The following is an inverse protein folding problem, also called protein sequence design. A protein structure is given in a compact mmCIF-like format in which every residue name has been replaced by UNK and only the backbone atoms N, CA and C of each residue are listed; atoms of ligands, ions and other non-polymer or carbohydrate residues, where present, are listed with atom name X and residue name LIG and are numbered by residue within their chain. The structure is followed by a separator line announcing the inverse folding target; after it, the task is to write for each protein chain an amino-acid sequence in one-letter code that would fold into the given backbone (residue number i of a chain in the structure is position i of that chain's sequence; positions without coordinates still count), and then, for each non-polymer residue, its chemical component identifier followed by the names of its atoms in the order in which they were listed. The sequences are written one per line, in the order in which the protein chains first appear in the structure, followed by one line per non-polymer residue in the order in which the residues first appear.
data_IF_749025789718
#
_entry.id   IF_749025789718
#
_cell.length_a   1.000
_cell.length_b   1.000
_cell.length_c   1.000
_cell.angle_alpha   90.00
_cell.angle_beta   90.00
_cell.angle_gamma   90.00
#
_symmetry.space_group_name_H-M   'P 1'
#
loop_
_entity.id
_entity.type
_entity.pdbx_description
1 polymer ?
#
# COMPACT_ATOMS: atom_id res chain seq x y z
N UNK A 1 25.28 7.77 5.62
CA UNK A 1 24.68 6.55 6.19
C UNK A 1 23.35 6.37 6.33
N UNK A 2 22.61 7.37 6.04
CA UNK A 2 20.95 7.36 5.97
C UNK A 2 20.47 7.03 4.39
N UNK A 3 21.10 7.28 3.55
CA UNK A 3 21.13 7.03 1.79
C UNK A 3 21.32 5.74 1.70
N UNK A 4 22.72 5.26 2.42
CA UNK A 4 22.73 3.46 2.18
C UNK A 4 22.00 2.88 2.89
N UNK A 5 20.95 2.93 3.45
CA UNK A 5 20.33 1.89 4.82
C UNK A 5 19.33 2.72 3.58
N UNK A 6 18.79 3.52 3.35
CA UNK A 6 17.30 3.77 2.07
C UNK A 6 17.38 3.12 1.43
N UNK A 7 18.37 2.51 0.49
CA UNK A 7 18.57 2.34 -0.76
C UNK A 7 18.76 0.51 -0.37
N UNK A 8 19.59 0.28 0.58
CA UNK A 8 19.25 -1.48 0.89
C UNK A 8 17.70 -1.76 1.13
N UNK A 9 17.32 -1.06 1.84
CA UNK A 9 16.11 -1.19 2.08
C UNK A 9 14.70 -0.93 0.89
N UNK A 10 15.21 -0.58 -0.17
CA UNK A 10 14.23 -0.61 -1.16
C UNK A 10 14.15 -1.82 -1.99
N UNK A 11 15.33 -2.50 -1.48
CA UNK A 11 14.98 -3.63 -2.82
C UNK A 11 14.12 -4.93 -2.00
N UNK A 12 14.51 -5.15 0.07
CA UNK A 12 13.63 -6.06 0.75
C UNK A 12 12.35 -5.40 0.57
N UNK A 13 11.97 -4.33 0.74
CA UNK A 13 10.16 -3.64 0.91
C UNK A 13 9.78 -3.43 -0.49
N UNK A 14 9.83 -4.14 -1.26
CA UNK A 14 9.52 -4.90 -2.66
C UNK A 14 8.69 -6.17 -2.93
N UNK A 15 9.93 -6.94 -1.76
CA UNK A 15 9.94 -8.29 -1.22
C UNK A 15 8.70 -8.23 -0.89
N UNK A 16 8.62 -7.58 0.56
CA UNK A 16 7.61 -7.47 1.66
C UNK A 16 6.09 -6.71 1.16
N UNK A 17 6.51 -6.00 0.33
CA UNK A 17 5.14 -5.88 -0.20
C UNK A 17 4.11 -6.60 -1.23
N UNK A 18 5.27 -7.17 -2.36
CA UNK A 18 4.84 -8.80 -2.52
C UNK A 18 3.86 -9.77 -1.69
N UNK A 19 4.58 -9.75 -0.44
CA UNK A 19 4.20 -10.89 0.81
C UNK A 19 2.78 -10.19 1.46
N UNK A 20 2.91 -9.27 1.49
CA UNK A 20 1.75 -8.06 2.26
C UNK A 20 0.33 -8.77 1.10
N UNK A 21 0.28 -8.21 0.40
CA UNK A 21 -0.24 -8.51 -1.15
C UNK A 21 -0.85 -10.02 -1.16
N UNK A 22 -0.06 -10.40 -1.41
CA UNK A 22 -0.22 -11.86 -1.29
C UNK A 22 -1.29 -12.50 -0.41
N UNK A 23 -0.86 -12.02 1.05
CA UNK A 23 -1.38 -12.58 2.39
C UNK A 23 -3.31 -12.15 2.20
N UNK A 24 -3.01 -10.48 2.54
CA UNK A 24 -4.39 -9.85 1.99
C UNK A 24 -5.28 -10.46 0.66
N UNK A 25 -4.86 -10.50 -0.32
CA UNK A 25 -5.55 -11.20 -1.51
C UNK A 25 -6.09 -12.63 -1.41
N UNK A 26 -4.99 -13.20 -0.40
CA UNK A 26 -5.80 -14.92 0.04
C UNK A 26 -6.62 -14.98 1.23
N UNK A 27 -6.85 -14.43 2.34
CA UNK A 27 -7.96 -13.98 3.02
C UNK A 27 -8.86 -13.14 2.91
N UNK A 28 -8.92 -12.18 1.41
CA UNK A 28 -10.40 -11.58 1.16
C UNK A 28 -10.50 -12.38 0.02
N UNK A 29 -11.41 -12.97 -0.29
CA UNK A 29 -12.00 -13.57 -1.74
C UNK A 29 -12.07 -13.33 -2.39
N UNK A 30 -13.04 -11.58 -1.92
CA UNK A 30 -13.33 -10.51 -2.69
C UNK A 30 -12.37 -9.70 -3.51
N UNK A 31 -10.96 -10.10 -2.63
CA UNK A 31 -10.07 -9.45 -3.41
C UNK A 31 -9.39 -10.40 -4.77
N UNK A 32 -9.49 -11.63 -4.47
CA UNK A 32 -8.51 -12.08 -5.31
C UNK A 32 -9.85 -12.60 -6.75
N UNK A 33 -10.86 -12.05 -6.57
CA UNK A 33 -11.60 -12.61 -8.12
C UNK A 33 -12.12 -10.81 -8.56
N UNK A 34 -11.78 -9.98 -8.16
CA UNK A 34 -11.01 -8.51 -9.04
C UNK A 34 -9.50 -8.16 -9.16
N UNK A 35 -9.49 -8.59 -10.50
CA UNK A 35 -8.15 -8.03 -11.48
C UNK A 35 -7.92 -6.43 -11.09
N UNK A 36 -8.52 -5.24 -11.22
CA UNK A 36 -8.34 -4.16 -10.76
C UNK A 36 -8.04 -3.71 -9.68
N UNK A 37 -8.69 -4.78 -8.32
CA UNK A 37 -8.26 -4.55 -6.70
C UNK A 37 -7.08 -5.12 -6.81
N UNK A 38 -6.57 -6.13 -6.82
CA UNK A 38 -5.38 -6.70 -7.13
C UNK A 38 -4.23 -5.94 -7.46
N UNK A 39 -4.24 -4.99 -9.09
CA UNK A 39 -3.30 -3.89 -9.49
C UNK A 39 -3.22 -2.79 -8.82
N UNK A 40 -4.23 -2.33 -8.03
CA UNK A 40 -4.06 -1.53 -6.98
C UNK A 40 -4.06 -1.72 -5.53
N UNK A 41 -3.93 -2.56 -5.22
CA UNK A 41 -3.49 -3.89 -3.61
C UNK A 41 -1.50 -3.41 -3.92
N UNK A 42 -1.14 -4.06 -5.46
CA UNK A 42 -0.08 -3.94 -5.52
C UNK A 42 0.77 -2.45 -5.65
N UNK A 43 0.39 -1.28 -6.64
CA UNK A 43 0.53 -0.35 -6.55
C UNK A 43 0.76 0.19 -5.30
N UNK A 44 -0.22 0.20 -4.57
CA UNK A 44 -0.43 0.77 -2.68
C UNK A 44 0.55 0.32 -2.54
N UNK A 45 0.89 -1.19 -2.18
CA UNK A 45 2.04 -1.55 -1.17
C UNK A 45 3.10 -0.41 -1.73
N UNK A 46 3.50 -1.50 -2.97
CA UNK A 46 5.14 -0.76 -3.32
C UNK A 46 4.81 1.18 -3.08
N UNK A 47 3.74 1.66 -3.28
CA UNK A 47 3.80 3.46 -3.16
C UNK A 47 4.04 3.76 -2.41
N UNK A 48 3.30 2.87 -0.80
CA UNK A 48 3.37 3.43 0.26
C UNK A 48 5.04 3.64 1.10
N UNK A 49 5.61 2.20 0.57
CA UNK A 49 7.12 1.79 0.86
C UNK A 49 7.49 3.33 0.51
N UNK A 50 7.70 3.09 -1.22
CA UNK A 50 8.50 4.63 -1.39
C UNK A 50 8.00 6.03 -0.92
N UNK A 51 6.78 6.42 -0.36
CA UNK A 51 6.12 7.47 0.19
C UNK A 51 6.89 7.39 1.58
N UNK A 52 7.32 6.16 2.48
CA UNK A 52 7.78 6.03 3.79
C UNK A 52 9.06 6.01 3.66
N UNK A 53 10.00 5.35 2.91
CA UNK A 53 11.42 5.91 2.86
C UNK A 53 11.73 7.34 1.97
N UNK A 54 10.71 8.01 1.38
CA UNK A 54 11.03 9.75 0.86
C UNK A 54 10.60 10.10 2.28
N UNK A 55 9.74 10.15 3.58
CA UNK A 55 9.68 10.74 4.55
C UNK A 55 10.80 10.97 5.42
N UNK A 56 11.28 8.95 5.97
CA UNK A 56 12.67 8.82 6.25
C UNK A 56 13.62 9.72 6.33
N UNK A 57 13.70 9.63 4.55
CA UNK A 57 14.87 10.49 3.85
C UNK A 57 14.53 12.02 4.27
N UNK A 58 13.90 12.34 3.69
CA UNK A 58 13.79 13.96 4.31
C UNK A 58 13.05 14.78 5.47
N UNK A 59 13.20 13.70 6.16
CA UNK A 59 12.35 14.35 7.66
C UNK A 59 10.84 14.92 7.59
N UNK A 60 9.97 14.02 6.75
CA UNK A 60 8.82 15.06 6.34
C UNK A 60 7.62 14.53 7.34
N UNK A 61 6.97 15.55 7.67
CA UNK A 61 6.04 15.46 8.87
C UNK A 61 4.49 14.25 8.49
N UNK A 62 4.47 13.32 9.11
CA UNK A 62 3.48 12.62 8.42
C UNK A 62 2.11 13.06 8.80
N UNK A 63 1.53 14.05 8.86
CA UNK A 63 -0.09 14.76 8.85
C UNK A 63 0.29 15.75 7.09
N UNK A 64 1.33 15.80 6.65
CA UNK A 64 1.96 16.53 5.69
C UNK A 64 1.75 16.01 4.47
N UNK A 65 1.59 14.03 4.80
CA UNK A 65 1.55 13.34 3.27
C UNK A 65 -0.09 12.57 3.07
N UNK A 66 -0.33 13.11 2.14
CA UNK A 66 -1.45 12.93 1.46
C UNK A 66 -1.41 11.27 0.95
N UNK A 67 -2.62 10.37 1.31
CA UNK A 67 -2.92 9.36 0.55
C UNK A 67 -2.54 8.63 -0.58
N UNK A 68 -1.92 7.71 -0.96
CA UNK A 68 -1.13 7.48 -2.02
C UNK A 68 -1.98 7.26 -3.37
N UNK A 69 -1.95 7.35 -4.65
CA UNK A 69 -2.89 7.34 -5.83
C UNK A 69 -3.43 6.29 -5.57
N UNK A 70 -2.98 5.01 -5.67
CA UNK A 70 -3.49 3.59 -5.72
C UNK A 70 -4.30 3.54 -4.56
N UNK A 71 -4.19 4.05 -3.46
CA UNK A 71 -5.14 3.95 -2.26
C UNK A 71 -6.39 4.36 -2.27
N UNK A 72 -6.61 6.05 -3.09
CA UNK A 72 -7.81 6.51 -2.95
C UNK A 72 -8.25 5.79 -4.33
N UNK A 73 -7.70 5.35 -5.15
CA UNK A 73 -8.19 4.30 -6.58
C UNK A 73 -8.80 3.09 -6.02
N UNK A 74 -8.17 2.49 -5.02
CA UNK A 74 -8.45 0.99 -4.42
C UNK A 74 -10.04 1.15 -3.37
N UNK A 75 -9.78 2.50 -2.81
CA UNK A 75 -10.67 2.79 -1.78
C UNK A 75 -12.08 3.06 -2.49
N UNK A 76 -12.20 4.00 -4.02
CA UNK A 76 -13.16 4.18 -5.11
C UNK A 76 -13.38 2.93 -5.74
N UNK A 77 -12.63 1.90 -6.03
CA UNK A 77 -13.18 0.85 -6.83
C UNK A 77 -14.08 -0.46 -5.66
N UNK A 78 -13.40 -0.09 -4.10
CA UNK A 78 -14.63 -1.03 -2.79
C UNK A 78 -15.64 -0.29 -2.93
N UNK A 79 -15.67 0.76 -2.74
CA UNK A 79 -17.22 1.63 -2.88
C UNK A 79 -18.37 1.02 -3.74
N UNK A 80 -17.58 1.02 -4.92
CA UNK A 80 -18.56 1.19 -6.04
C UNK A 80 -18.73 -0.21 -6.14
N UNK A 81 -17.98 -1.60 -5.48
CA UNK A 81 -18.17 -3.12 -4.99
C UNK A 81 -19.36 -3.38 -4.11
N UNK A 82 -19.43 -2.43 -3.27
CA UNK A 82 -20.43 -2.12 -2.06
C UNK A 82 -19.31 -3.27 -0.87
N UNK A 83 -17.99 -3.52 -1.06
CA UNK A 83 -17.20 -4.17 -0.74
C UNK A 83 -17.17 -3.84 0.46
N UNK A 84 -17.51 -4.15 2.22
CA UNK A 84 -17.55 -3.39 3.73
C UNK A 84 -15.94 -3.38 3.82
N UNK A 85 -15.17 -2.07 3.99
CA UNK A 85 -14.18 -2.27 5.01
C UNK A 85 -14.40 -2.04 6.42
N UNK A 86 -14.91 -3.52 6.83
CA UNK A 86 -14.87 -3.78 8.27
C UNK A 86 -13.57 -3.65 8.38
N UNK A 87 -13.04 -2.55 8.83
CA UNK A 87 -11.89 -1.89 9.60
C UNK A 87 -12.07 -1.00 10.29
N UNK A 88 -12.70 0.12 10.40
CA UNK A 88 -12.63 1.15 11.23
C UNK A 88 -12.90 0.80 12.89
N UNK A 89 -12.61 1.68 13.94
CA UNK A 89 -12.21 1.54 15.20
C UNK A 89 -13.80 1.65 15.42
N UNK A 90 -14.60 0.69 16.07
CA UNK A 90 -15.88 0.88 17.00
C UNK A 90 -14.84 1.38 18.16
#
# INVERSE_FOLDING_TARGET
MILALTRAADRSLLEIAGEIVTRLTSEIAEFTADEPIVEQLNAGAAHNFAITMRILRHDIEIDQVDPSKPANELARLLAQREIPITGGPQ
#
